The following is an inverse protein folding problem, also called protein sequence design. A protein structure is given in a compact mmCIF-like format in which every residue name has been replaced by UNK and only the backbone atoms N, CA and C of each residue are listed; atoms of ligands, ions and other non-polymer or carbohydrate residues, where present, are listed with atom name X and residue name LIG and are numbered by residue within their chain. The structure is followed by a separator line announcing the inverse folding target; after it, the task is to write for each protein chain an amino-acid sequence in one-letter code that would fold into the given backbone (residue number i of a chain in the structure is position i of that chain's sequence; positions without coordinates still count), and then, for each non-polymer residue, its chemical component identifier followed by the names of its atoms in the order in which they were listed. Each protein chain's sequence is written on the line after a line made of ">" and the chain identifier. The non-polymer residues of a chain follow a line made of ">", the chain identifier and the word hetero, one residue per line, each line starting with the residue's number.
data_IF_101641126200
#
_entry.id   IF_101641126200
#
_cell.length_a   1.000
_cell.length_b   1.000
_cell.length_c   1.000
_cell.angle_alpha   90.00
_cell.angle_beta   90.00
_cell.angle_gamma   90.00
#
_symmetry.space_group_name_H-M   'P 1'
#
loop_
_entity.id
_entity.type
_entity.pdbx_description
1 polymer ?
#
# COMPACT_ATOMS: atom_id res chain seq x y z
N UNK A 1 -5.00 -44.11 0.58
CA UNK A 1 -5.15 -43.63 -0.77
C UNK A 1 -5.29 -41.68 -0.47
N UNK A 2 -4.50 -41.56 -0.80
CA UNK A 2 -4.01 -40.86 -2.54
C UNK A 2 -5.15 -39.60 -2.19
N UNK A 3 -5.10 -38.27 -2.63
CA UNK A 3 -5.51 -37.10 -2.91
C UNK A 3 -5.39 -35.74 -2.46
N UNK A 4 -3.81 -35.49 -2.97
CA UNK A 4 -3.67 -34.23 -3.79
C UNK A 4 -3.65 -32.73 -2.78
N UNK A 5 -2.93 -32.61 -2.07
CA UNK A 5 -2.35 -31.18 -2.84
C UNK A 5 -3.14 -30.06 -3.18
N UNK A 6 -2.71 -28.73 -2.56
CA UNK A 6 -3.12 -27.76 -3.88
C UNK A 6 -3.88 -26.32 -2.94
N UNK A 7 -3.51 -25.55 -1.80
CA UNK A 7 -3.75 -24.24 -2.07
C UNK A 7 -2.85 -23.54 -0.89
N UNK A 8 -1.80 -23.33 -1.70
CA UNK A 8 -0.65 -22.53 -1.26
C UNK A 8 -0.62 -21.49 -2.75
N UNK A 9 -1.88 -20.02 -2.42
CA UNK A 9 -2.35 -19.62 -3.24
C UNK A 9 -2.96 -18.14 -2.28
N UNK A 10 -1.78 -17.32 -2.25
CA UNK A 10 -2.38 -15.86 -1.99
C UNK A 10 -3.04 -15.46 -0.58
N UNK A 11 -2.67 -15.76 0.68
CA UNK A 11 -2.26 -14.33 1.56
C UNK A 11 -2.76 -12.77 0.87
N UNK A 12 -3.31 -12.11 0.45
CA UNK A 12 -2.98 -11.00 0.30
C UNK A 12 -4.67 -10.20 -0.33
N UNK A 13 -5.34 -9.46 0.73
CA UNK A 13 -4.79 -7.74 1.59
C UNK A 13 -6.16 -7.66 2.62
N UNK A 14 -5.94 -7.06 3.25
CA UNK A 14 -6.34 -6.59 4.55
C UNK A 14 -6.88 -5.38 4.52
N UNK A 15 -8.50 -5.49 5.71
CA UNK A 15 -8.68 -4.24 6.20
C UNK A 15 -8.56 -2.61 5.71
N UNK A 16 -9.68 -1.91 5.67
CA UNK A 16 -10.60 -1.28 6.15
C UNK A 16 -10.58 0.58 6.12
N UNK A 17 -11.69 1.25 6.04
CA UNK A 17 -12.52 2.02 6.86
C UNK A 17 -13.04 3.69 6.56
N UNK A 18 -14.15 3.47 6.53
CA UNK A 18 -15.21 4.35 7.79
C UNK A 18 -14.48 5.30 8.75
N UNK A 19 -14.36 6.50 8.04
CA UNK A 19 -15.05 7.93 9.06
C UNK A 19 -15.86 8.65 7.80
N UNK A 20 -16.72 8.99 8.31
CA UNK A 20 -18.04 9.27 7.95
C UNK A 20 -17.52 10.65 7.45
N UNK A 21 -16.72 11.22 6.25
CA UNK A 21 -16.39 12.62 5.74
C UNK A 21 -17.00 12.48 4.35
N UNK A 22 -18.10 12.91 3.76
CA UNK A 22 -18.47 13.53 2.44
C UNK A 22 -17.39 13.69 1.63
N UNK A 23 -17.24 12.87 0.55
CA UNK A 23 -16.43 12.96 -0.55
C UNK A 23 -16.85 13.86 -1.76
N UNK A 24 -15.72 14.87 -2.36
CA UNK A 24 -16.33 15.43 -3.33
C UNK A 24 -16.16 14.61 -4.76
N UNK A 25 -17.06 14.55 -5.68
CA UNK A 25 -17.04 13.74 -6.86
C UNK A 25 -16.12 14.75 -7.72
N UNK A 26 -15.74 14.01 -8.51
CA UNK A 26 -15.17 14.35 -9.64
C UNK A 26 -13.27 14.20 -9.19
N UNK A 27 -12.88 12.73 -9.41
CA UNK A 27 -11.40 12.50 -9.96
C UNK A 27 -11.46 11.61 -11.49
N UNK A 28 -10.83 12.17 -12.22
CA UNK A 28 -10.69 11.66 -13.05
C UNK A 28 -9.15 10.70 -13.09
N UNK A 29 -8.76 9.73 -13.61
CA UNK A 29 -7.53 8.57 -13.46
C UNK A 29 -7.47 8.32 -14.35
N UNK A 30 -5.72 8.59 -15.05
CA UNK A 30 -4.75 8.14 -16.03
C UNK A 30 -3.62 7.80 -15.33
N UNK A 31 -2.35 7.20 -15.39
CA UNK A 31 -2.64 5.51 -16.10
C UNK A 31 -1.27 5.15 -15.60
N UNK A 32 -0.92 3.53 -15.46
CA UNK A 32 0.75 2.92 -15.40
C UNK A 32 0.99 2.90 -13.68
N UNK A 33 0.75 1.61 -13.50
CA UNK A 33 1.44 0.33 -12.36
C UNK A 33 0.95 -0.76 -12.93
N UNK A 34 1.95 -1.81 -13.40
CA UNK A 34 1.21 -3.03 -13.32
C UNK A 34 1.69 -3.86 -11.68
N UNK A 35 0.76 -3.38 -11.03
CA UNK A 35 0.75 -4.42 -10.56
C UNK A 35 -0.23 -5.73 -11.06
N UNK A 36 -0.75 -6.65 -10.89
CA UNK A 36 -2.65 -7.48 -11.17
C UNK A 36 -3.11 -6.43 -10.80
N UNK A 37 -3.63 -5.76 -11.69
CA UNK A 37 -4.28 -4.06 -11.38
C UNK A 37 -5.41 -4.88 -11.74
N UNK A 38 -6.33 -5.34 -10.29
CA UNK A 38 -8.10 -5.48 -10.15
C UNK A 38 -8.65 -4.20 -10.65
N UNK A 39 -9.23 -4.61 -11.46
CA UNK A 39 -9.79 -3.70 -12.56
C UNK A 39 -10.74 -3.18 -12.22
N UNK A 40 -11.65 -1.69 -11.76
CA UNK A 40 -12.61 -1.55 -11.37
C UNK A 40 -13.53 -2.03 -11.69
N UNK A 41 -14.54 -2.91 -10.90
CA UNK A 41 -15.93 -3.63 -11.47
C UNK A 41 -17.02 -2.71 -11.20
N UNK A 42 -18.10 -2.21 -12.33
CA UNK A 42 -19.10 -1.64 -12.12
C UNK A 42 -19.97 -1.40 -13.18
N UNK A 43 -21.22 -1.33 -13.39
CA UNK A 43 -22.29 -1.57 -14.07
C UNK A 43 -22.12 -1.27 -15.61
N UNK A 44 -21.77 -1.89 -16.81
CA UNK A 44 -21.59 -0.74 -17.99
C UNK A 44 -22.11 -1.54 -18.84
N UNK A 45 -22.70 -0.76 -20.18
CA UNK A 45 -22.69 -1.32 -21.52
C UNK A 45 -22.22 -1.56 -22.53
N UNK A 46 -21.68 -2.83 -23.40
CA UNK A 46 -21.91 -3.97 -22.61
C UNK A 46 -21.67 -4.71 -20.99
N UNK A 47 -21.78 -5.36 -20.39
CA UNK A 47 -21.39 -5.67 -18.88
C UNK A 47 -19.98 -6.16 -18.99
N UNK A 48 -19.46 -5.62 -17.67
CA UNK A 48 -18.27 -6.26 -17.29
C UNK A 48 -18.18 -7.62 -17.38
N UNK A 49 -17.22 -8.56 -17.76
CA UNK A 49 -17.10 -10.14 -17.31
C UNK A 49 -15.76 -10.78 -16.88
N UNK A 50 -15.52 -11.56 -16.20
CA UNK A 50 -14.36 -12.33 -16.11
C UNK A 50 -14.18 -13.35 -14.88
N UNK A 51 -13.44 -13.72 -14.21
CA UNK A 51 -13.07 -14.75 -13.06
C UNK A 51 -13.50 -13.91 -11.80
N UNK A 52 -13.08 -12.41 -11.66
CA UNK A 52 -12.92 -11.29 -11.41
C UNK A 52 -14.53 -10.98 -10.74
N UNK A 53 -15.56 -11.15 -11.59
CA UNK A 53 -16.26 -11.00 -11.27
C UNK A 53 -17.13 -12.26 -10.83
N UNK A 54 -16.55 -13.56 -11.19
CA UNK A 54 -17.67 -14.90 -10.66
C UNK A 54 -16.55 -14.74 -8.83
N UNK A 55 -16.06 -14.39 -8.68
CA UNK A 55 -15.47 -14.70 -7.31
C UNK A 55 -16.03 -13.06 -6.44
N UNK A 56 -16.31 -11.65 -6.94
CA UNK A 56 -17.27 -10.77 -6.65
C UNK A 56 -18.70 -11.33 -6.00
N UNK A 57 -19.63 -12.05 -7.31
CA UNK A 57 -20.53 -13.13 -7.17
C UNK A 57 -21.05 -13.81 -5.73
N UNK A 58 -20.03 -15.00 -5.63
CA UNK A 58 -19.60 -15.57 -4.93
C UNK A 58 -19.50 -15.23 -3.24
N UNK A 59 -18.63 -13.93 -3.45
CA UNK A 59 -18.19 -13.46 -2.42
C UNK A 59 -19.99 -12.69 -1.28
N UNK A 60 -20.34 -11.72 -2.42
CA UNK A 60 -21.61 -10.86 -2.46
C UNK A 60 -22.51 -12.02 -1.84
N UNK A 61 -22.59 -13.05 -2.29
CA UNK A 61 -23.36 -14.50 -1.95
C UNK A 61 -23.05 -14.90 -0.63
N UNK A 62 -22.42 -15.45 -0.66
CA UNK A 62 -21.60 -15.61 0.86
C UNK A 62 -22.27 -14.65 1.82
N UNK A 63 -21.74 -13.32 1.56
CA UNK A 63 -22.36 -12.38 2.60
C UNK A 63 -23.72 -11.72 2.90
N UNK A 64 -24.39 -12.60 2.15
CA UNK A 64 -25.94 -12.41 2.16
C UNK A 64 -26.56 -11.10 1.20
N UNK A 65 -25.52 -10.01 0.50
CA UNK A 65 -26.02 -9.38 -0.28
C UNK A 65 -26.70 -9.62 -1.62
N UNK A 66 -26.03 -10.60 -2.01
CA UNK A 66 -26.59 -11.31 -3.44
C UNK A 66 -27.15 -12.40 -4.01
N UNK A 67 -28.05 -12.64 -4.26
CA UNK A 67 -29.27 -13.99 -4.35
C UNK A 67 -29.01 -14.13 -6.07
N UNK A 68 -28.82 -13.62 -7.04
CA UNK A 68 -28.36 -13.53 -8.42
C UNK A 68 -27.70 -15.24 -8.66
N UNK A 69 -27.59 -15.63 -9.80
CA UNK A 69 -26.72 -16.34 -10.76
C UNK A 69 -25.00 -16.16 -10.50
N UNK A 70 -23.84 -17.11 -10.23
CA UNK A 70 -22.65 -16.84 -10.58
C UNK A 70 -22.33 -16.82 -12.10
N UNK A 71 -22.39 -16.27 -12.84
CA UNK A 71 -22.12 -16.29 -14.01
C UNK A 71 -20.87 -15.34 -14.76
N UNK A 72 -19.96 -14.90 -13.74
CA UNK A 72 -19.05 -13.83 -14.11
C UNK A 72 -19.67 -12.39 -14.98
N UNK A 73 -20.47 -12.21 -15.00
CA UNK A 73 -20.94 -10.87 -15.62
C UNK A 73 -21.82 -9.78 -14.48
N UNK A 74 -20.91 -8.51 -14.72
CA UNK A 74 -21.62 -7.08 -13.26
C UNK A 74 -23.18 -7.04 -14.19
N UNK A 75 -23.45 -7.30 -14.15
CA UNK A 75 -25.54 -7.17 -14.38
C UNK A 75 -25.45 -6.11 -13.31
N UNK A 76 -26.92 -5.47 -13.62
CA UNK A 76 -27.73 -4.12 -12.42
C UNK A 76 -28.26 -5.19 -11.22
N UNK A 77 -28.37 -6.53 -11.18
CA UNK A 77 -28.43 -6.96 -10.19
C UNK A 77 -26.70 -7.18 -9.11
N UNK A 78 -25.85 -7.46 -9.46
CA UNK A 78 -24.52 -7.42 -8.93
C UNK A 78 -23.93 -5.91 -8.37
N UNK A 79 -24.52 -4.74 -9.20
CA UNK A 79 -24.76 -3.24 -8.74
C UNK A 79 -25.54 -2.94 -8.07
N UNK A 80 -26.59 -3.41 -7.80
CA UNK A 80 -27.21 -3.47 -6.61
C UNK A 80 -27.04 -3.78 -5.39
N UNK A 81 -26.51 -5.28 -5.19
CA UNK A 81 -25.76 -5.72 -4.16
C UNK A 81 -24.80 -5.53 -3.94
N UNK A 82 -23.71 -4.87 -4.78
CA UNK A 82 -22.32 -3.75 -4.39
C UNK A 82 -23.37 -2.37 -3.75
N UNK A 83 -23.88 -1.95 -4.33
CA UNK A 83 -24.46 -0.44 -3.20
C UNK A 83 -24.63 -1.37 -1.85
N UNK A 84 -25.92 -2.23 -1.75
CA UNK A 84 -26.40 -2.35 -0.60
C UNK A 84 -25.18 -3.20 0.80
N UNK A 85 -23.57 -3.90 -0.13
CA UNK A 85 -22.78 -3.84 0.77
C UNK A 85 -21.78 -2.34 1.25
N UNK A 86 -21.52 -1.79 0.32
CA UNK A 86 -21.17 -0.62 0.44
C UNK A 86 -21.84 0.64 1.45
N UNK A 87 -23.47 0.33 1.51
CA UNK A 87 -24.37 1.07 2.27
C UNK A 87 -24.02 0.42 3.87
N UNK A 88 -24.37 -0.25 3.70
CA UNK A 88 -24.08 -0.98 4.98
C UNK A 88 -22.64 -1.91 5.94
N UNK A 89 -21.61 -1.01 5.23
CA UNK A 89 -20.08 -0.91 5.90
C UNK A 89 -19.97 0.15 5.46
N UNK A 90 -20.74 1.67 5.80
CA UNK A 90 -20.43 2.94 5.42
C UNK A 90 -19.08 3.43 4.62
N UNK A 91 -19.41 2.48 3.38
CA UNK A 91 -18.52 3.21 2.25
C UNK A 91 -19.33 4.04 1.71
N UNK A 92 -18.54 4.92 0.51
CA UNK A 92 -19.20 5.66 -0.60
C UNK A 92 -20.44 4.59 -1.40
N UNK A 93 -21.38 4.66 -1.43
CA UNK A 93 -22.60 4.19 -2.42
C UNK A 93 -22.57 4.46 -3.74
N UNK A 94 -21.11 4.34 -4.76
CA UNK A 94 -21.14 4.31 -5.96
C UNK A 94 -21.20 3.02 -6.89
N UNK A 95 -21.30 1.80 -6.24
CA UNK A 95 -21.51 0.32 -7.25
C UNK A 95 -20.33 0.33 -8.22
N UNK A 96 -19.27 0.83 -7.19
CA UNK A 96 -17.97 0.51 -8.09
C UNK A 96 -16.65 -0.44 -6.78
N UNK A 97 -16.61 -1.50 -7.52
CA UNK A 97 -15.75 -2.44 -6.82
C UNK A 97 -13.84 -1.90 -6.99
N UNK A 98 -13.74 -1.33 -5.79
CA UNK A 98 -12.25 -0.68 -5.88
C UNK A 98 -10.95 -1.59 -5.05
N UNK A 99 -10.13 -1.49 -4.98
CA UNK A 99 -9.04 -2.25 -4.16
C UNK A 99 -9.18 -2.43 -2.89
N UNK A 100 -9.28 -1.49 -2.47
CA UNK A 100 -10.27 -1.51 -0.55
C UNK A 100 -11.26 -1.88 -0.32
N UNK A 101 -12.69 -2.10 -1.17
CA UNK A 101 -13.62 -2.82 -1.17
C UNK A 101 -13.37 -4.32 -1.18
N UNK A 102 -12.38 -5.04 -2.46
CA UNK A 102 -12.04 -6.16 -1.60
C UNK A 102 -11.78 -6.90 -0.57
N UNK A 103 -10.74 -6.09 0.28
CA UNK A 103 -10.37 -5.69 1.68
C UNK A 103 -11.30 -5.54 2.57
N UNK A 104 -12.81 -4.87 2.56
CA UNK A 104 -13.83 -5.04 3.35
C UNK A 104 -14.40 -6.18 3.28
N UNK A 105 -14.72 -6.93 1.93
CA UNK A 105 -15.52 -8.24 1.54
C UNK A 105 -14.79 -8.96 2.29
N UNK A 106 -13.59 -9.14 2.33
CA UNK A 106 -12.57 -10.38 2.83
C UNK A 106 -13.12 -10.22 4.45
N UNK A 107 -13.40 -9.25 4.81
CA UNK A 107 -13.54 -9.06 6.23
C UNK A 107 -14.85 -8.94 7.10
N UNK A 108 -15.95 -8.76 6.00
CA UNK A 108 -17.33 -8.70 6.29
C UNK A 108 -18.09 -10.29 6.88
N UNK A 109 -17.34 -11.52 6.85
CA UNK A 109 -18.15 -12.62 7.78
C UNK A 109 -18.25 -11.86 9.22
N UNK A 110 -19.72 -12.11 9.17
CA UNK A 110 -19.60 -12.02 11.03
C UNK A 110 -19.49 -12.56 12.05
N UNK A 111 -17.99 -12.11 12.63
CA UNK A 111 -17.85 -12.75 13.62
C UNK A 111 -18.75 -11.92 14.56
N UNK A 112 -19.45 -12.75 14.66
CA UNK A 112 -20.88 -12.62 15.95
C UNK A 112 -20.32 -10.96 17.46
N UNK A 113 -21.07 -10.65 17.19
CA UNK A 113 -21.17 -9.44 18.08
C UNK A 113 -21.14 -9.75 19.65
N UNK A 114 -20.01 -9.37 20.38
CA UNK A 114 -19.72 -9.04 21.83
C UNK A 114 -19.25 -8.02 21.81
N UNK A 115 -19.78 -7.22 22.42
CA UNK A 115 -18.92 -5.71 22.83
C UNK A 115 -18.15 -6.21 23.80
N UNK A 116 -16.94 -7.14 23.14
CA UNK A 116 -15.80 -7.63 24.32
C UNK A 116 -15.08 -5.75 24.46
N UNK A 117 -15.11 -5.17 25.40
CA UNK A 117 -13.72 -4.17 26.14
C UNK A 117 -12.83 -4.09 25.20
N UNK A 118 -12.71 -3.43 23.91
CA UNK A 118 -11.65 -3.34 23.06
C UNK A 118 -10.31 -3.50 23.89
N UNK A 119 -9.24 -4.19 24.15
CA UNK A 119 -7.70 -4.07 24.92
C UNK A 119 -7.70 -2.74 24.71
N UNK A 120 -6.94 -2.51 25.96
CA UNK A 120 -5.87 -0.85 26.12
C UNK A 120 -4.89 -1.23 25.57
N UNK A 121 -4.32 -2.53 25.15
CA UNK A 121 -2.93 -2.30 24.19
C UNK A 121 -3.57 -3.91 23.22
N UNK A 122 -2.33 -3.53 22.32
CA UNK A 122 -2.36 -5.29 21.44
C UNK A 122 -1.43 -6.13 22.69
N UNK A 123 -1.74 -7.04 22.14
CA UNK A 123 -1.92 -8.58 23.38
C UNK A 123 -1.43 -9.79 22.35
N UNK A 124 -0.98 -9.49 20.93
CA UNK A 124 -0.69 -10.38 20.37
C UNK A 124 1.30 -9.67 19.43
N UNK A 125 1.24 -10.31 17.86
CA UNK A 125 1.90 -9.54 17.81
C UNK A 125 1.88 -8.11 16.98
N UNK A 126 2.59 -7.29 16.99
CA UNK A 126 2.59 -6.07 16.31
C UNK A 126 2.77 -6.12 15.34
N UNK A 127 2.27 -5.31 14.50
CA UNK A 127 2.74 -4.90 12.81
C UNK A 127 2.21 -3.54 12.76
N UNK A 128 2.78 -2.93 11.62
CA UNK A 128 2.45 -1.25 11.38
C UNK A 128 1.96 -1.28 9.41
N UNK A 129 1.10 -0.88 9.26
CA UNK A 129 0.80 -0.47 7.84
C UNK A 129 0.63 1.30 8.09
N UNK A 130 1.28 2.04 7.02
CA UNK A 130 1.34 3.24 6.80
C UNK A 130 0.82 3.56 5.25
N UNK A 131 -0.19 3.92 5.17
CA UNK A 131 -1.08 4.25 3.89
C UNK A 131 -0.98 5.66 3.49
N UNK A 132 -0.46 5.61 2.69
CA UNK A 132 0.10 7.08 1.97
C UNK A 132 -0.78 7.88 1.18
N UNK A 133 -2.27 7.40 1.19
CA UNK A 133 -2.63 7.88 0.13
C UNK A 133 -3.81 8.46 1.38
N UNK A 134 -3.70 7.72 2.18
CA UNK A 134 -5.29 8.18 3.52
C UNK A 134 -4.95 8.88 4.47
N UNK A 135 -3.28 8.94 4.85
CA UNK A 135 -2.16 9.51 5.43
C UNK A 135 -2.86 9.03 6.71
N UNK A 136 -2.59 7.79 6.95
CA UNK A 136 -2.96 6.74 8.06
C UNK A 136 -1.99 6.17 8.48
N UNK A 137 -1.33 5.91 9.96
CA UNK A 137 -1.03 4.61 10.70
C UNK A 137 -1.48 3.98 11.28
N UNK A 138 -1.65 2.91 10.49
CA UNK A 138 -2.44 1.51 11.32
C UNK A 138 -1.54 0.62 11.70
N UNK A 139 -2.26 0.07 13.00
CA UNK A 139 -1.69 -0.88 13.83
C UNK A 139 -2.64 -2.03 13.97
N UNK A 140 -1.56 -2.95 13.78
CA UNK A 140 -2.60 -4.56 13.68
C UNK A 140 -1.71 -5.87 14.89
N UNK A 141 -2.63 -6.14 15.19
CA UNK A 141 -2.64 -7.08 16.46
C UNK A 141 -2.40 -8.18 16.19
N UNK A 142 -1.71 -9.23 15.58
CA UNK A 142 -1.85 -10.67 15.13
C UNK A 142 -2.22 -10.79 13.47
N UNK A 143 -2.39 -9.78 12.87
CA UNK A 143 -2.90 -9.29 11.84
C UNK A 143 -3.95 -8.41 11.52
N UNK A 144 -4.94 -8.68 13.14
CA UNK A 144 -5.94 -8.05 12.72
C UNK A 144 -5.77 -6.20 13.05
N UNK A 145 -7.18 -5.49 12.61
CA UNK A 145 -6.93 -4.77 12.71
C UNK A 145 -6.75 -3.63 14.50
N UNK A 146 -6.13 -3.33 14.99
CA UNK A 146 -6.19 -2.65 16.40
C UNK A 146 -6.60 -1.22 16.06
N UNK A 147 -6.08 -0.60 15.72
CA UNK A 147 -6.43 0.97 15.67
C UNK A 147 -5.67 1.61 14.31
N UNK A 148 -5.89 3.14 14.18
CA UNK A 148 -5.83 3.65 13.50
C UNK A 148 -5.29 5.14 13.89
N UNK A 149 -4.43 6.33 13.63
CA UNK A 149 -3.75 7.27 13.97
C UNK A 149 -3.75 8.11 12.78
N UNK A 150 -3.43 9.10 12.41
CA UNK A 150 -3.42 9.94 11.76
C UNK A 150 -2.07 10.90 11.39
N UNK A 151 -1.53 10.53 10.26
CA UNK A 151 0.10 10.76 9.95
C UNK A 151 0.19 11.92 9.36
N UNK A 152 1.28 12.97 9.31
CA UNK A 152 2.33 13.55 7.88
C UNK A 152 3.43 12.50 7.50
N UNK A 153 3.48 12.50 6.42
CA UNK A 153 4.08 12.09 5.13
C UNK A 153 4.83 12.92 4.62
N UNK A 154 6.27 12.08 3.77
CA UNK A 154 6.68 13.08 2.62
C UNK A 154 6.19 13.99 1.62
N UNK A 155 6.68 15.44 1.46
CA UNK A 155 6.31 16.05 0.13
C UNK A 155 6.75 15.03 -0.96
N UNK A 156 5.98 15.49 -2.03
CA UNK A 156 6.51 15.04 -3.37
C UNK A 156 7.84 15.16 -3.73
N UNK A 157 8.35 16.10 -3.21
CA UNK A 157 9.87 16.20 -3.77
C UNK A 157 10.85 15.57 -2.49
N UNK A 158 10.18 14.53 -1.65
CA UNK A 158 11.18 14.17 -0.41
C UNK A 158 10.00 13.21 0.33
N UNK A 159 9.55 11.74 -1.17
CA UNK A 159 8.47 11.34 -0.42
C UNK A 159 8.96 10.14 0.46
N UNK A 160 7.85 9.64 1.55
CA UNK A 160 7.81 8.40 2.80
C UNK A 160 8.37 7.28 1.56
N UNK A 161 9.36 6.76 1.69
CA UNK A 161 9.62 5.18 1.14
C UNK A 161 8.45 4.34 1.05
N UNK A 162 8.31 3.75 0.06
CA UNK A 162 7.82 2.83 -0.10
C UNK A 162 7.72 1.61 -0.15
N UNK A 163 7.38 0.68 0.39
CA UNK A 163 7.89 -1.11 0.61
C UNK A 163 7.71 -1.45 2.32
N UNK A 164 8.10 -2.95 1.97
CA UNK A 164 8.39 -3.71 3.71
C UNK A 164 9.57 -2.95 4.25
N UNK A 165 9.67 -2.75 5.39
CA UNK A 165 10.54 -2.15 6.54
C UNK A 165 10.74 -2.89 7.95
N UNK A 166 11.43 -3.45 8.81
CA UNK A 166 11.58 -3.27 10.23
C UNK A 166 11.70 -2.20 11.09
N UNK A 167 11.45 -2.19 11.78
CA UNK A 167 12.01 -0.80 13.14
C UNK A 167 13.12 -1.30 13.48
N UNK A 168 14.36 -0.23 13.75
CA UNK A 168 15.73 -1.52 14.18
C UNK A 168 15.83 -0.52 15.03
N UNK A 169 15.84 0.67 15.22
CA UNK A 169 16.19 1.51 16.35
C UNK A 169 14.65 2.42 16.69
N UNK A 170 14.96 2.87 18.45
CA UNK A 170 13.67 3.60 19.01
C UNK A 170 14.81 4.15 20.40
N UNK A 171 13.99 5.68 20.23
CA UNK A 171 14.16 6.16 20.78
C UNK A 171 13.32 7.45 21.41
N UNK A 172 13.54 7.69 23.02
CA UNK A 172 12.80 9.00 23.47
C UNK A 172 13.55 10.12 23.41
N UNK A 173 13.22 11.59 23.26
CA UNK A 173 13.84 12.85 22.92
C UNK A 173 15.22 12.54 21.87
N UNK A 174 15.06 12.06 20.61
CA UNK A 174 16.08 11.67 19.61
C UNK A 174 16.59 12.96 18.92
N UNK A 175 15.46 14.17 19.17
CA UNK A 175 16.18 15.72 18.86
C UNK A 175 14.38 16.66 18.67
N UNK A 176 15.11 17.62 18.71
CA UNK A 176 14.30 18.62 19.26
C UNK A 176 13.36 19.05 18.20
N UNK A 177 13.42 18.57 16.41
CA UNK A 177 12.42 18.50 15.09
C UNK A 177 11.56 17.20 15.77
N UNK A 178 11.67 15.88 15.99
CA UNK A 178 10.97 14.93 16.12
C UNK A 178 10.30 14.40 17.23
N UNK A 179 9.75 15.62 18.07
CA UNK A 179 8.59 15.11 19.17
C UNK A 179 9.55 14.56 20.33
N UNK A 180 8.67 13.38 20.68
CA UNK A 180 8.79 12.95 22.09
C UNK A 180 9.34 11.65 22.10
N UNK A 181 9.02 10.89 20.79
CA UNK A 181 9.25 9.78 20.40
C UNK A 181 10.11 9.14 19.03
N UNK A 182 10.55 8.55 18.88
CA UNK A 182 11.84 8.22 17.50
C UNK A 182 11.41 7.02 17.30
N UNK A 183 11.39 6.24 15.94
CA UNK A 183 11.09 4.66 15.57
C UNK A 183 11.82 4.86 14.16
N UNK A 184 12.96 4.40 14.37
CA UNK A 184 13.65 4.03 13.32
C UNK A 184 13.31 3.13 12.25
N UNK A 185 13.26 3.00 10.86
CA UNK A 185 12.78 2.39 9.70
C UNK A 185 14.23 1.42 9.25
N UNK A 186 13.98 0.39 8.77
CA UNK A 186 15.43 -0.45 7.76
C UNK A 186 15.39 -0.34 6.18
N UNK A 187 15.40 1.55 6.23
CA UNK A 187 15.37 2.33 5.14
C UNK A 187 17.03 1.31 4.52
N UNK A 188 17.57 1.28 3.58
CA UNK A 188 18.91 0.90 2.72
C UNK A 188 19.08 1.87 2.68
N UNK A 189 18.50 3.58 2.05
CA UNK A 189 18.99 4.53 1.29
C UNK A 189 18.76 5.45 2.18
N UNK A 190 18.48 5.47 3.22
CA UNK A 190 18.35 6.84 4.27
C UNK A 190 17.85 6.72 5.67
N UNK A 191 18.02 7.34 6.15
CA UNK A 191 17.19 7.67 7.80
C UNK A 191 15.88 8.23 7.60
N UNK A 192 15.07 7.21 7.86
CA UNK A 192 13.42 7.41 7.88
C UNK A 192 13.68 7.11 9.30
N UNK A 193 11.84 7.24 9.17
CA UNK A 193 11.65 6.65 10.84
C UNK A 193 9.61 7.46 10.93
N UNK A 194 9.19 6.98 12.04
CA UNK A 194 7.92 6.95 12.70
C UNK A 194 8.20 7.90 13.69
N UNK A 195 7.89 9.44 13.60
CA UNK A 195 8.18 9.77 15.04
C UNK A 195 7.24 10.69 15.18
N UNK A 196 6.98 11.59 16.59
CA UNK A 196 6.40 12.55 17.03
C UNK A 196 6.69 13.82 16.50
N UNK A 197 6.00 14.96 16.67
CA UNK A 197 6.07 15.98 16.22
C UNK A 197 5.88 17.65 16.88
N UNK A 198 6.54 18.67 16.87
CA UNK A 198 6.56 20.13 17.33
C UNK A 198 5.70 20.46 16.35
N UNK A 199 5.56 20.46 14.79
CA UNK A 199 4.78 20.82 14.13
C UNK A 199 2.87 20.19 13.81
N UNK A 200 2.45 19.91 15.02
CA UNK A 200 1.10 19.24 15.07
C UNK A 200 0.15 19.71 13.84
N UNK A 201 0.01 21.01 13.69
CA UNK A 201 -0.90 21.10 12.25
C UNK A 201 -0.57 20.68 11.29
N UNK A 202 0.86 20.23 10.39
CA UNK A 202 1.19 19.25 9.66
C UNK A 202 0.30 17.77 9.72
N UNK A 203 -0.11 17.46 10.59
CA UNK A 203 -0.69 16.00 10.42
C UNK A 203 -1.70 15.80 9.52
N UNK A 204 -2.08 15.15 8.82
CA UNK A 204 -2.73 15.16 7.67
C UNK A 204 -2.47 16.07 6.61
N UNK A 205 -1.05 15.90 6.11
CA UNK A 205 -0.82 16.55 4.99
C UNK A 205 0.99 15.89 4.82
N UNK A 206 0.83 15.66 3.36
CA UNK A 206 2.02 15.76 3.15
C UNK A 206 3.36 16.84 3.01
N UNK A 207 4.03 16.93 4.26
CA UNK A 207 4.96 18.27 5.14
C UNK A 207 6.35 17.90 5.55
N UNK A 208 6.73 16.63 5.10
CA UNK A 208 7.69 16.12 6.16
C UNK A 208 9.07 16.10 4.69
N UNK A 209 10.05 15.40 5.29
CA UNK A 209 11.03 15.45 4.57
C UNK A 209 11.38 14.39 4.22
N UNK A 210 10.02 12.81 4.29
CA UNK A 210 9.74 11.62 3.90
C UNK A 210 9.71 10.91 5.54
N UNK A 211 9.99 11.46 6.17
CA UNK A 211 9.86 10.68 7.78
C UNK A 211 8.02 10.69 7.86
N UNK A 212 7.78 9.82 8.81
CA UNK A 212 6.14 9.57 8.98
C UNK A 212 5.86 10.39 10.28
N UNK A 213 5.06 11.37 10.45
CA UNK A 213 5.00 11.95 11.33
C UNK A 213 3.80 11.87 12.23
N UNK A 214 3.85 11.56 13.45
CA UNK A 214 2.22 11.98 14.36
C UNK A 214 2.08 12.97 15.70
N UNK A 215 1.12 12.81 16.13
CA UNK A 215 1.17 13.74 17.53
C UNK A 215 1.51 13.01 18.46
N UNK A 216 2.17 13.70 19.12
CA UNK A 216 3.51 13.25 20.66
C UNK A 216 2.12 12.61 21.38
N UNK A 217 1.20 13.23 21.70
CA UNK A 217 0.09 11.63 22.50
C UNK A 217 -0.28 10.61 21.64
N UNK A 218 -0.20 10.28 20.02
CA UNK A 218 -0.29 9.19 19.54
C UNK A 218 1.12 8.52 19.52
N UNK A 219 2.28 9.00 19.33
CA UNK A 219 3.18 8.55 19.00
C UNK A 219 3.46 7.71 20.62
N UNK A 220 3.43 8.23 21.71
CA UNK A 220 3.41 8.03 23.00
C UNK A 220 2.81 6.70 23.78
N UNK A 221 1.44 6.77 23.10
CA UNK A 221 0.62 5.81 22.94
C UNK A 221 1.36 4.49 22.23
N UNK A 222 1.88 4.56 20.78
CA UNK A 222 1.98 3.72 20.06
C UNK A 222 3.13 2.76 20.47
N UNK A 223 4.29 3.85 20.82
CA UNK A 223 5.68 3.53 20.80
C UNK A 223 6.14 2.32 22.16
N UNK A 224 5.58 2.19 22.95
CA UNK A 224 5.10 0.66 24.31
C UNK A 224 4.78 -0.44 23.11
N UNK A 225 3.75 -0.09 22.38
CA UNK A 225 4.00 -1.34 21.55
C UNK A 225 4.68 -1.74 20.67
N UNK A 226 5.67 -1.13 19.97
CA UNK A 226 6.08 -1.39 19.11
C UNK A 226 7.07 -1.49 19.31
N UNK A 227 8.10 -3.04 19.13
CA UNK A 227 9.04 -3.57 19.37
C UNK A 227 10.12 -3.00 18.22
N UNK A 228 11.60 -3.27 18.64
CA UNK A 228 12.48 -3.63 17.51
C UNK A 228 12.24 -4.84 16.87
N UNK A 229 12.18 -4.86 15.26
CA UNK A 229 11.54 -5.86 14.31
C UNK A 229 10.22 -5.72 14.16
N UNK A 230 9.60 -4.78 14.94
CA UNK A 230 8.26 -4.36 14.14
C UNK A 230 8.40 -4.20 12.65
N UNK A 231 7.49 -5.24 12.26
CA UNK A 231 7.13 -5.08 10.59
C UNK A 231 6.15 -3.81 10.14
N UNK A 232 6.64 -3.02 9.12
CA UNK A 232 5.87 -1.49 8.55
C UNK A 232 6.21 -2.12 7.37
N UNK A 233 4.80 -2.09 6.39
CA UNK A 233 4.28 -1.87 5.78
C UNK A 233 4.31 -0.21 5.03
N UNK A 234 4.70 0.08 4.00
CA UNK A 234 4.73 1.14 3.63
C UNK A 234 3.83 1.75 2.32
N UNK A 235 2.34 1.58 2.39
CA UNK A 235 1.91 1.81 0.90
C UNK A 235 1.62 2.93 0.19
N UNK A 236 1.84 2.84 -1.25
CA UNK A 236 1.85 3.73 -2.12
C UNK A 236 2.54 3.47 -3.43
N UNK A 237 2.70 4.82 -4.20
CA UNK A 237 3.07 4.43 -5.60
C UNK A 237 5.06 4.88 -5.44
N UNK A 238 5.95 3.65 -5.60
CA UNK A 238 7.42 3.97 -5.18
C UNK A 238 7.77 4.89 -6.45
N UNK A 239 6.97 5.22 -7.68
CA UNK A 239 7.12 6.48 -8.52
C UNK A 239 7.13 8.05 -8.26
N UNK A 240 6.27 7.86 -7.27
CA UNK A 240 5.88 9.59 -6.92
C UNK A 240 4.10 9.90 -6.88
N UNK A 241 3.48 10.84 -6.88
CA UNK A 241 2.51 10.89 -6.82
C UNK A 241 1.91 10.90 -8.35
N UNK A 242 0.92 10.74 -8.77
CA UNK A 242 0.21 10.26 -10.13
C UNK A 242 0.29 11.69 -10.91
N UNK A 243 0.81 11.88 -12.14
CA UNK A 243 0.71 13.19 -13.29
C UNK A 243 2.38 13.48 -13.48
N UNK A 244 3.47 13.14 -12.67
CA UNK A 244 4.50 13.06 -12.70
C UNK A 244 5.40 12.61 -13.37
N UNK A 245 6.09 12.12 -14.56
CA UNK A 245 6.79 11.54 -15.71
C UNK A 245 8.16 11.01 -14.66
N UNK A 246 8.10 9.82 -14.62
CA UNK A 246 8.83 8.37 -13.77
C UNK A 246 10.14 9.56 -14.04
N UNK A 247 10.66 10.12 -12.83
CA UNK A 247 12.32 10.77 -12.79
C UNK A 247 13.14 9.96 -13.59
N UNK A 248 14.00 10.07 -14.48
CA UNK A 248 15.38 9.77 -15.20
C UNK A 248 15.91 9.18 -13.69
N UNK A 249 16.03 7.77 -13.58
CA UNK A 249 17.42 7.21 -13.01
C UNK A 249 18.58 7.71 -13.29
N UNK A 250 19.54 7.99 -12.71
CA UNK A 250 20.79 7.98 -12.85
C UNK A 250 21.84 7.69 -11.63
N UNK A 251 22.89 7.20 -11.64
CA UNK A 251 24.29 7.09 -10.88
C UNK A 251 24.05 8.04 -9.81
N UNK A 252 23.58 7.51 -8.38
CA UNK A 252 23.39 8.41 -7.17
C UNK A 252 21.88 8.60 -6.87
N UNK A 253 20.96 8.34 -7.69
CA UNK A 253 19.59 7.95 -7.34
C UNK A 253 19.10 7.04 -6.16
N UNK A 254 18.36 7.71 -5.54
CA UNK A 254 18.19 7.03 -4.07
C UNK A 254 16.58 6.84 -3.82
N UNK A 255 15.66 6.08 -3.93
CA UNK A 255 14.18 5.79 -3.63
C UNK A 255 13.81 4.22 -3.77
N UNK A 256 12.64 4.52 -3.67
CA UNK A 256 11.71 2.76 -3.61
C UNK A 256 11.74 2.92 -5.12
N UNK A 257 11.49 3.76 -6.19
CA UNK A 257 11.79 3.92 -7.38
C UNK A 257 13.16 3.11 -7.79
N UNK A 258 14.25 3.16 -7.26
CA UNK A 258 15.53 2.76 -7.80
C UNK A 258 15.33 1.45 -7.31
N UNK A 259 14.61 1.04 -6.05
CA UNK A 259 14.15 -0.21 -5.53
C UNK A 259 13.63 -1.26 -6.72
N UNK A 260 12.49 -0.94 -6.82
CA UNK A 260 11.80 -1.61 -7.97
C UNK A 260 12.83 -1.83 -9.39
N UNK A 261 13.24 -0.58 -9.64
CA UNK A 261 14.07 -1.22 -10.91
C UNK A 261 15.48 -2.10 -11.14
N UNK A 262 16.15 -2.46 -9.59
CA UNK A 262 16.89 -3.17 -9.05
C UNK A 262 15.95 -4.51 -9.31
N UNK A 263 15.30 -4.74 -8.32
CA UNK A 263 14.34 -5.86 -8.54
C UNK A 263 13.79 -6.46 -9.19
N UNK A 264 14.02 -5.47 -10.93
CA UNK A 264 13.17 -5.79 -11.91
C UNK A 264 15.14 -6.40 -12.69
N UNK A 265 15.30 -5.64 -12.94
CA UNK A 265 17.07 -5.87 -13.68
C UNK A 265 17.50 -7.38 -12.61
N UNK A 266 17.27 -7.99 -11.20
CA UNK A 266 17.38 -9.00 -10.60
C UNK A 266 16.42 -9.85 -11.63
N UNK A 267 15.39 -9.91 -11.57
CA UNK A 267 14.54 -10.70 -11.63
C UNK A 267 15.02 -11.08 -13.78
N UNK A 268 15.72 -9.95 -14.01
CA UNK A 268 15.72 -10.25 -16.01
C UNK A 268 17.14 -10.85 -15.84
N UNK A 269 18.40 -11.09 -14.69
CA UNK A 269 19.31 -11.87 -15.08
C UNK A 269 20.52 -10.25 -14.87
N UNK A 270 20.41 -9.35 -14.98
CA UNK A 270 20.97 -8.13 -15.48
C UNK A 270 22.04 -7.82 -14.16
N UNK A 271 20.91 -8.00 -12.69
CA UNK A 271 21.77 -7.08 -11.67
C UNK A 271 21.97 -8.51 -10.58
N UNK A 272 22.80 -8.71 -9.83
CA UNK A 272 23.09 -9.48 -8.71
C UNK A 272 22.88 -9.27 -7.79
N UNK A 273 22.19 -9.79 -6.38
CA UNK A 273 22.33 -9.63 -5.11
C UNK A 273 21.08 -9.42 -4.71
N UNK A 274 20.87 -8.06 -3.58
CA UNK A 274 19.79 -7.68 -3.39
C UNK A 274 19.56 -6.24 -3.61
N UNK A 275 18.28 -5.85 -4.06
CA UNK A 275 17.77 -4.40 -4.44
C UNK A 275 18.07 -3.57 -3.04
N UNK A 276 18.52 -2.39 -2.93
CA UNK A 276 19.38 -1.55 -1.63
C UNK A 276 18.61 -0.15 -1.83
N UNK A 277 17.79 0.01 -2.70
CA UNK A 277 17.66 1.21 -3.38
C UNK A 277 18.65 2.18 -3.56
N UNK A 278 20.07 2.21 -3.85
CA UNK A 278 20.86 2.86 -4.32
C UNK A 278 21.58 3.04 -5.60
N UNK A 279 21.54 3.63 -6.73
CA UNK A 279 21.64 3.37 -7.88
C UNK A 279 22.99 3.46 -8.20
N UNK A 280 23.70 2.56 -8.05
CA UNK A 280 25.26 2.69 -7.87
C UNK A 280 26.19 2.28 -9.25
N UNK A 281 27.28 2.42 -9.20
CA UNK A 281 27.78 1.40 -10.00
C UNK A 281 27.67 0.15 -10.71
N UNK A 282 27.26 -0.58 -9.93
CA UNK A 282 26.72 -2.19 -10.55
C UNK A 282 25.14 -2.24 -10.99
N UNK A 283 24.44 -0.98 -10.75
CA UNK A 283 22.91 -0.86 -11.61
C UNK A 283 23.07 -0.20 -12.92
N UNK A 284 23.90 0.86 -12.91
CA UNK A 284 24.18 1.53 -13.65
C UNK A 284 24.78 0.32 -15.53
N UNK A 285 25.50 -0.65 -14.69
CA UNK A 285 25.96 -1.05 -15.53
C UNK A 285 24.83 -2.26 -15.99
N UNK A 286 24.65 -3.10 -15.06
CA UNK A 286 23.50 -3.69 -15.48
C UNK A 286 22.18 -2.95 -16.29
N UNK A 287 22.06 -1.82 -16.42
CA UNK A 287 21.16 -1.30 -16.91
C UNK A 287 21.57 -0.63 -18.09
N UNK A 288 23.23 -0.54 -18.88
CA UNK A 288 23.62 -0.59 -19.81
C UNK A 288 23.57 -1.68 -20.73
N UNK A 289 23.78 -2.95 -19.73
CA UNK A 289 23.53 -4.01 -20.14
C UNK A 289 22.06 -4.45 -20.83
N UNK A 290 21.04 -3.97 -19.71
CA UNK A 290 19.80 -4.13 -20.59
C UNK A 290 19.20 -3.42 -21.30
N UNK A 291 20.02 -1.98 -21.55
CA UNK A 291 19.84 -0.89 -22.91
C UNK A 291 20.03 -1.72 -23.99
N UNK A 292 21.30 -2.05 -24.19
CA UNK A 292 22.38 -2.88 -25.35
C UNK A 292 21.32 -4.23 -25.52
N UNK A 293 20.54 -5.01 -24.44
CA UNK A 293 20.05 -6.43 -25.29
C UNK A 293 18.53 -6.18 -25.64
N UNK A 294 17.93 -5.32 -25.36
CA UNK A 294 16.39 -4.08 -25.97
C UNK A 294 16.80 -3.46 -27.04
N UNK A 295 18.15 -2.97 -27.22
CA UNK A 295 18.39 -2.29 -28.71
C UNK A 295 17.45 -0.55 -28.69
N UNK A 296 17.99 -0.53 -27.10
CA UNK A 296 17.96 0.92 -26.59
C UNK A 296 19.22 1.51 -27.07
N UNK A 297 18.97 3.13 -26.12
CA UNK A 297 20.28 4.22 -26.34
C UNK A 297 21.13 3.82 -24.95
N UNK A 298 22.31 2.82 -24.79
CA UNK A 298 22.92 2.57 -24.23
C UNK A 298 23.53 4.29 -23.21
N UNK A 299 22.69 4.50 -22.57
CA UNK A 299 23.33 5.38 -21.27
C UNK A 299 23.76 5.54 -19.74
N UNK A 300 22.97 3.99 -19.76
CA UNK A 300 23.03 3.96 -18.21
C UNK A 300 21.97 4.66 -17.39
N UNK A 301 21.31 5.32 -17.89
CA UNK A 301 20.04 6.14 -17.29
C UNK A 301 18.77 5.04 -17.63
N UNK A 302 17.91 5.18 -16.70
CA UNK A 302 16.34 4.85 -16.90
C UNK A 302 15.23 5.80 -16.53
N UNK A 303 14.78 5.88 -17.86
CA UNK A 303 13.76 6.77 -18.46
C UNK A 303 12.67 6.15 -18.56
N UNK A 304 11.66 6.51 -19.37
CA UNK A 304 10.48 6.56 -19.64
C UNK A 304 10.53 4.80 -21.10
N UNK A 305 11.35 5.01 -21.48
CA UNK A 305 11.70 4.25 -22.30
C UNK A 305 12.29 3.21 -21.87
N UNK A 306 12.86 2.67 -20.71
CA UNK A 306 13.36 1.75 -20.00
C UNK A 306 12.28 1.13 -19.03
N UNK A 307 11.59 1.80 -18.62
CA UNK A 307 10.40 1.49 -17.34
C UNK A 307 9.48 0.65 -18.44
N UNK A 308 9.10 1.45 -19.17
CA UNK A 308 8.02 0.57 -19.84
C UNK A 308 8.57 -0.58 -20.87
N UNK A 309 9.75 -0.93 -21.24
CA UNK A 309 10.74 -1.89 -21.63
C UNK A 309 10.85 -3.00 -20.51
N UNK A 310 10.59 -2.45 -19.83
CA UNK A 310 11.05 -3.47 -18.07
C UNK A 310 9.72 -3.93 -17.90
N UNK A 311 8.26 -3.55 -18.24
CA UNK A 311 6.83 -3.33 -17.59
C UNK A 311 6.56 -2.83 -16.59
N UNK A 312 7.21 -1.38 -16.38
CA UNK A 312 7.26 -0.44 -14.77
C UNK A 312 6.72 1.06 -15.66
#
# INVERSE_FOLDING_TARGET
>A
MQGKNLYLVCVLFTILFLTGADWPDNIEVVSGADFEKTRQLSYQDPPIKGPDVVELQERLKELGFYTGPIDGVYNRQVEFAVRDFQRDNNLRVDGIVRDFLWIRMADAIPITNNKEQKPESPQGTVSIIIDTYQLKLIVLDDNEFFQAFPVAIGRTSTPTPIGNFQVNHKAVNWGTGFGTRWMGLSVGWGKYGIHGTNKPWSIGRRASHGCIRMRNSDVEKLYPWVKIGTEVTIVGNPFGSFGHNQRTLVNGSRGADVKVVQEKLIRLGYLEGKADGIYGYNTEKAVKEFQKANNLKVTGHVGWNEYKTMDL
#
